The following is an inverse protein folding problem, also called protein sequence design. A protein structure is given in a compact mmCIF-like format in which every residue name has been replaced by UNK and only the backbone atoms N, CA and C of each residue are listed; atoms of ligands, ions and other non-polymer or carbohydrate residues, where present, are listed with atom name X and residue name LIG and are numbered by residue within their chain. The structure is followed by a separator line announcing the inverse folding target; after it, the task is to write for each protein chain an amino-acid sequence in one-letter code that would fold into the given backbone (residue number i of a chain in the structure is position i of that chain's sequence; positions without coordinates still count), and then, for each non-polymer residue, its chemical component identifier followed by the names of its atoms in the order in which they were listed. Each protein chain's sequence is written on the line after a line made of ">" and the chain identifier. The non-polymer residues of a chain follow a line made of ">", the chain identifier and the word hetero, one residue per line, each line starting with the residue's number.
data_IF_602860896978
#
_entry.id   IF_602860896978
#
_cell.length_a   1.000
_cell.length_b   1.000
_cell.length_c   1.000
_cell.angle_alpha   90.00
_cell.angle_beta   90.00
_cell.angle_gamma   90.00
#
_symmetry.space_group_name_H-M   'P 1'
#
loop_
_entity.id
_entity.type
_entity.pdbx_description
1 polymer ?
#
# COMPACT_ATOMS: atom_id res chain seq x y z
N UNK A 1 -15.81 17.30 -11.33
CA UNK A 1 -15.78 17.53 -10.19
C UNK A 1 -14.21 17.59 -9.66
N UNK A 2 -13.88 18.17 -8.73
CA UNK A 2 -12.38 19.09 -8.73
C UNK A 2 -11.95 17.81 -7.39
N UNK A 3 -10.68 17.49 -7.58
CA UNK A 3 -10.31 16.50 -6.37
C UNK A 3 -10.19 17.32 -5.29
N UNK A 4 -10.87 16.52 -4.26
CA UNK A 4 -11.03 16.75 -2.92
C UNK A 4 -9.55 17.02 -2.30
N UNK A 5 -9.76 17.52 -1.03
CA UNK A 5 -8.26 17.61 -0.66
C UNK A 5 -8.21 16.54 0.20
N UNK A 6 -9.00 15.91 0.40
CA UNK A 6 -8.83 14.19 0.90
C UNK A 6 -8.31 13.06 0.15
N UNK A 7 -9.09 13.71 -1.38
CA UNK A 7 -7.83 12.59 -2.36
C UNK A 7 -6.44 13.30 -2.57
N UNK A 8 -6.35 14.46 -2.62
CA UNK A 8 -4.83 14.74 -2.81
C UNK A 8 -3.73 14.11 -1.56
N UNK A 9 -4.20 14.05 -0.52
CA UNK A 9 -3.29 14.01 0.79
C UNK A 9 -3.68 12.11 0.89
N UNK A 10 -4.34 11.96 0.32
CA UNK A 10 -4.45 10.15 0.12
C UNK A 10 -3.53 9.92 -0.88
N UNK A 11 -3.11 10.57 -1.72
CA UNK A 11 -2.19 10.20 -3.24
C UNK A 11 -0.64 10.52 -2.31
N UNK A 12 -0.41 11.54 -1.76
CA UNK A 12 0.62 11.75 -1.02
C UNK A 12 0.87 10.66 -0.37
N UNK A 13 0.11 9.94 0.09
CA UNK A 13 0.32 8.93 1.27
C UNK A 13 0.80 7.68 0.35
N UNK A 14 0.04 7.78 -0.69
CA UNK A 14 0.34 6.14 -2.04
C UNK A 14 1.88 6.52 -2.20
N UNK A 15 2.48 7.77 -2.70
CA UNK A 15 4.04 8.33 -2.58
C UNK A 15 4.62 7.96 -1.90
N UNK A 16 4.11 8.20 -0.44
CA UNK A 16 4.87 7.88 0.85
C UNK A 16 4.94 6.03 0.52
N UNK A 17 4.32 5.70 0.69
CA UNK A 17 3.99 3.68 0.30
C UNK A 17 4.91 3.48 -0.80
N UNK A 18 5.18 3.83 -1.59
CA UNK A 18 5.93 3.61 -2.49
C UNK A 18 7.65 4.10 -2.38
N UNK A 19 7.78 5.28 -1.51
CA UNK A 19 9.23 5.31 -1.46
C UNK A 19 9.68 4.29 0.02
N UNK A 20 8.77 4.51 0.57
CA UNK A 20 9.04 3.08 1.92
C UNK A 20 9.69 1.61 1.18
N UNK A 21 8.38 1.48 0.29
CA UNK A 21 8.96 -0.26 -0.61
C UNK A 21 10.54 -0.03 -1.04
N UNK A 22 10.52 1.31 -1.83
CA UNK A 22 12.07 1.14 -2.41
C UNK A 22 13.31 1.00 -1.07
N UNK A 23 13.01 1.63 0.15
CA UNK A 23 13.96 1.86 1.02
C UNK A 23 13.76 0.27 1.85
N UNK A 24 13.15 -0.57 1.54
CA UNK A 24 13.28 -1.61 2.10
C UNK A 24 13.61 -2.49 1.22
N UNK A 25 13.68 -2.38 0.12
CA UNK A 25 14.06 -3.43 -1.27
C UNK A 25 15.69 -3.21 -1.32
N UNK A 26 16.15 -2.04 -1.17
CA UNK A 26 17.23 -1.57 -0.24
C UNK A 26 18.10 -2.42 0.50
N UNK A 27 17.28 -2.37 1.58
CA UNK A 27 18.01 -3.09 2.44
C UNK A 27 17.80 -4.45 2.41
N UNK A 28 17.30 -4.97 1.89
CA UNK A 28 17.06 -6.54 1.58
C UNK A 28 18.42 -7.29 1.63
N UNK A 29 19.55 -6.57 0.57
CA UNK A 29 20.69 -7.31 0.47
C UNK A 29 21.21 -7.74 1.85
N UNK A 30 20.48 -6.76 2.60
CA UNK A 30 21.88 -6.83 3.93
C UNK A 30 21.52 -7.97 5.09
N UNK A 31 20.47 -8.52 4.55
CA UNK A 31 19.18 -9.08 5.66
C UNK A 31 19.85 -10.59 5.03
N UNK A 32 19.96 -11.35 6.54
CA UNK A 32 20.27 -13.08 6.51
C UNK A 32 19.01 -13.75 6.04
N UNK A 33 18.71 -14.92 5.95
CA UNK A 33 17.58 -15.43 5.22
C UNK A 33 16.22 -15.74 6.17
N UNK A 34 16.27 -15.68 8.02
CA UNK A 34 15.41 -15.67 8.68
C UNK A 34 14.95 -14.35 9.02
N UNK A 35 15.75 -12.91 8.66
CA UNK A 35 15.08 -11.54 8.73
C UNK A 35 14.45 -11.25 7.33
N UNK A 36 14.54 -11.93 6.41
CA UNK A 36 13.80 -11.83 4.99
C UNK A 36 12.33 -12.75 5.22
N UNK A 37 12.81 -14.12 5.41
CA UNK A 37 11.44 -14.51 5.66
C UNK A 37 10.53 -13.77 6.23
N UNK A 38 10.86 -13.43 7.67
CA UNK A 38 10.12 -12.47 8.31
C UNK A 38 9.29 -10.77 8.01
N UNK A 39 10.40 -10.28 6.85
CA UNK A 39 10.09 -9.48 6.60
C UNK A 39 8.93 -9.79 5.44
N UNK A 40 8.84 -10.71 4.65
CA UNK A 40 8.15 -11.43 3.54
C UNK A 40 6.79 -11.53 4.03
N UNK A 41 6.73 -11.94 5.16
CA UNK A 41 5.42 -12.25 6.03
C UNK A 41 4.59 -10.78 6.54
N UNK A 42 5.30 -10.09 7.02
CA UNK A 42 4.85 -8.77 7.85
C UNK A 42 4.60 -7.83 6.29
N UNK A 43 5.23 -7.80 4.93
CA UNK A 43 4.53 -7.16 3.16
C UNK A 43 3.30 -7.64 3.13
N UNK A 44 3.62 -9.36 3.37
CA UNK A 44 2.16 -9.99 2.93
C UNK A 44 1.19 -9.69 3.48
N UNK A 45 0.94 -9.46 5.14
CA UNK A 45 0.22 -8.50 5.80
C UNK A 45 -0.47 -7.38 5.03
N UNK A 46 0.36 -6.89 4.71
CA UNK A 46 0.94 -5.35 4.44
C UNK A 46 0.22 -5.15 3.30
N UNK A 47 0.66 -6.33 2.45
CA UNK A 47 -0.06 -6.50 0.86
C UNK A 47 -1.63 -6.36 0.72
N UNK A 48 -2.31 -7.71 2.09
CA UNK A 48 -3.47 -7.64 2.13
C UNK A 48 -4.26 -6.09 2.26
N UNK A 49 -4.06 -5.92 3.23
CA UNK A 49 -4.18 -4.40 3.51
C UNK A 49 -4.59 -3.29 2.30
N UNK A 50 -3.54 -3.47 1.65
CA UNK A 50 -3.47 -2.64 0.76
C UNK A 50 -4.52 -2.90 -0.62
N UNK A 51 -4.78 -4.46 -0.59
CA UNK A 51 -5.62 -5.16 -1.77
C UNK A 51 -6.92 -4.41 -1.34
N UNK A 52 -7.18 -4.70 0.06
CA UNK A 52 -8.55 -4.45 0.11
C UNK A 52 -8.73 -2.98 0.61
N UNK A 53 -7.60 -1.99 0.41
CA UNK A 53 -8.60 -1.04 0.23
C UNK A 53 -8.67 -0.37 -0.75
N UNK A 54 -8.30 -1.45 -2.03
CA UNK A 54 -8.40 -1.32 -3.35
C UNK A 54 -9.61 -1.13 -3.65
N UNK A 55 -10.27 -2.44 -3.13
CA UNK A 55 -11.67 -3.42 -3.34
C UNK A 55 -12.55 -2.93 -3.08
N UNK A 56 -12.35 -1.70 -1.61
CA UNK A 56 -13.23 -1.04 -0.91
C UNK A 56 -13.88 0.07 -1.58
N UNK A 57 -12.21 0.64 -2.56
CA UNK A 57 -12.89 1.79 -3.54
C UNK A 57 -13.25 1.61 -4.68
N UNK A 58 -12.82 0.55 -5.34
CA UNK A 58 -14.08 -0.18 -6.26
C UNK A 58 -15.43 -0.31 -5.72
N UNK A 59 -15.37 -1.02 -5.21
CA UNK A 59 -16.88 -1.65 -4.42
C UNK A 59 -17.70 -0.21 -4.22
N UNK A 60 -17.33 1.15 -4.06
CA UNK A 60 -17.98 2.08 -3.53
C UNK A 60 -18.63 3.10 -4.84
N UNK A 61 -17.75 2.49 -5.64
CA UNK A 61 -18.31 2.92 -7.01
C UNK A 61 -19.78 2.46 -7.25
N UNK A 62 -19.52 0.96 -7.25
CA UNK A 62 -20.72 0.44 -7.63
C UNK A 62 -21.86 1.10 -6.84
N UNK A 63 -21.84 0.92 -5.87
CA UNK A 63 -23.03 1.71 -4.86
C UNK A 63 -23.27 2.79 -5.23
N UNK A 64 -22.53 3.36 -5.75
CA UNK A 64 -22.77 5.21 -6.60
C UNK A 64 -24.17 4.87 -7.59
N UNK A 65 -23.33 3.99 -8.51
CA UNK A 65 -24.69 3.54 -9.28
C UNK A 65 -25.75 3.20 -9.24
N UNK A 66 -26.07 2.28 -7.86
CA UNK A 66 -27.10 2.02 -7.87
C UNK A 66 -28.09 2.94 -7.24
#
# INVERSE_FOLDING_TARGET
>A
MLASGELIRSMNYVDDITTTLRRICIAIPAMNAEERKRLAESLRTAGGALNDAIKDLEKEKEKVAQ
#
